data_IF_280998491579
#
_entry.id   IF_280998491579
#
_cell.length_a   1.000
_cell.length_b   1.000
_cell.length_c   1.000
_cell.angle_alpha   90.00
_cell.angle_beta   90.00
_cell.angle_gamma   90.00
#
_symmetry.space_group_name_H-M   'P 1'
#
loop_
_entity.id
_entity.type
_entity.pdbx_description
1 polymer ?
#
# COMPACT_ATOMS: atom_id res chain seq x y z
N UNK A 1 -1.22 -29.53 -13.85
CA UNK A 1 -1.89 -28.20 -13.83
C UNK A 1 -0.40 -27.13 -13.73
N UNK A 2 -0.59 -26.25 -14.79
CA UNK A 2 0.11 -25.31 -15.58
C UNK A 2 0.79 -24.14 -14.22
N UNK A 3 1.61 -24.23 -13.56
CA UNK A 3 1.80 -23.36 -12.47
C UNK A 3 1.54 -21.85 -12.93
N UNK A 4 1.32 -21.58 -14.21
CA UNK A 4 0.79 -20.64 -14.30
C UNK A 4 -0.48 -19.80 -13.71
N UNK A 5 -1.39 -20.76 -14.12
CA UNK A 5 -2.90 -20.69 -13.42
C UNK A 5 -2.99 -20.30 -12.09
N UNK A 6 -2.14 -20.83 -11.51
CA UNK A 6 -2.43 -20.33 -9.52
C UNK A 6 -1.74 -19.14 -9.66
N UNK A 7 -0.72 -18.89 -10.59
CA UNK A 7 -0.17 -17.23 -10.21
C UNK A 7 -1.08 -16.25 -10.53
N UNK A 8 -1.98 -16.60 -11.68
CA UNK A 8 -2.93 -15.64 -11.97
C UNK A 8 -4.03 -16.17 -10.99
N UNK A 9 -4.49 -16.36 -10.48
CA UNK A 9 -5.77 -16.82 -9.60
C UNK A 9 -5.44 -16.48 -8.18
N UNK A 10 -4.07 -16.13 -8.17
CA UNK A 10 -3.50 -15.44 -6.39
C UNK A 10 -3.55 -14.32 -6.93
N UNK A 11 -3.23 -13.81 -7.93
CA UNK A 11 -3.32 -12.07 -8.63
C UNK A 11 -4.46 -11.34 -8.56
N UNK A 12 -5.55 -12.33 -9.02
CA UNK A 12 -6.97 -12.22 -9.36
C UNK A 12 -7.45 -11.83 -7.72
N UNK A 13 -7.37 -12.85 -6.68
CA UNK A 13 -7.81 -12.72 -5.12
C UNK A 13 -7.41 -11.93 -4.50
N UNK A 14 -5.68 -11.59 -4.99
CA UNK A 14 -5.22 -10.33 -3.97
C UNK A 14 -5.64 -9.02 -4.57
N UNK A 15 -5.73 -8.83 -5.61
CA UNK A 15 -6.59 -7.47 -6.38
C UNK A 15 -7.64 -7.49 -6.04
N UNK A 16 -8.83 -8.53 -6.00
CA UNK A 16 -9.85 -8.01 -5.61
C UNK A 16 -9.77 -7.73 -4.07
N UNK A 17 -8.78 -8.28 -2.78
CA UNK A 17 -9.02 -8.40 -1.70
C UNK A 17 -8.32 -6.71 -1.57
N UNK A 18 -7.91 -6.03 -2.29
CA UNK A 18 -6.76 -4.95 -2.43
C UNK A 18 -8.21 -3.73 -2.42
N UNK A 19 -8.69 -4.37 -3.82
CA UNK A 19 -9.44 -3.34 -4.42
C UNK A 19 -10.93 -2.72 -3.33
N UNK A 20 -11.22 -3.88 -2.91
CA UNK A 20 -12.40 -4.07 -1.66
C UNK A 20 -11.70 -2.92 -0.41
N UNK A 21 -11.05 -3.30 0.01
CA UNK A 21 -10.29 -2.14 1.60
C UNK A 21 -10.39 -0.94 0.62
N UNK A 22 -9.41 -0.89 -0.77
CA UNK A 22 -9.51 0.92 -1.17
C UNK A 22 -10.65 1.16 -1.49
N UNK A 23 -11.79 0.70 -1.82
CA UNK A 23 -12.83 1.53 -2.39
C UNK A 23 -13.35 1.60 -0.62
N UNK A 24 -13.10 0.67 0.61
CA UNK A 24 -13.80 1.37 1.92
C UNK A 24 -13.13 2.51 2.29
N UNK A 25 -11.96 2.80 2.13
CA UNK A 25 -11.17 4.16 2.61
C UNK A 25 -11.35 5.20 1.77
N UNK A 26 -11.60 5.21 0.13
CA UNK A 26 -11.74 6.12 -0.63
C UNK A 26 -13.53 6.33 -0.35
N UNK A 27 -14.36 6.09 0.00
CA UNK A 27 -15.80 5.93 0.77
C UNK A 27 -15.69 6.84 1.47
N UNK A 28 -14.78 6.31 2.67
CA UNK A 28 -14.96 7.34 3.92
C UNK A 28 -14.38 8.89 3.81
N UNK A 29 -13.22 8.92 2.61
CA UNK A 29 -12.28 10.11 2.64
C UNK A 29 -13.10 10.89 1.65
N UNK A 30 -14.21 10.53 0.72
CA UNK A 30 -15.25 11.30 -0.05
C UNK A 30 -16.17 11.53 0.78
N UNK A 31 -16.46 11.03 1.71
CA UNK A 31 -18.01 10.80 2.55
C UNK A 31 -16.97 12.41 3.28
N UNK A 32 -16.12 12.46 4.10
CA UNK A 32 -15.94 13.46 4.92
C UNK A 32 -15.03 14.20 4.28
N UNK A 33 -14.63 14.54 2.85
CA UNK A 33 -14.64 15.78 2.49
C UNK A 33 -16.01 16.51 1.73
N UNK A 34 -16.52 15.50 1.16
CA UNK A 34 -18.22 16.66 0.96
C UNK A 34 -18.89 17.22 2.38
N UNK A 35 -18.55 16.10 3.20
CA UNK A 35 -19.01 17.15 4.69
C UNK A 35 -18.35 18.18 4.91
N UNK A 36 -17.16 18.32 5.02
CA UNK A 36 -16.64 19.48 4.88
C UNK A 36 -16.99 20.40 4.00
N UNK A 37 -16.95 19.97 2.57
CA UNK A 37 -17.66 21.07 1.77
C UNK A 37 -18.97 21.58 1.82
N UNK A 38 -20.10 20.86 2.02
CA UNK A 38 -21.40 21.06 2.89
C UNK A 38 -21.25 22.30 4.17
N UNK A 39 -20.50 22.04 5.08
CA UNK A 39 -20.08 22.75 6.64
C UNK A 39 -19.54 23.65 5.88
N UNK A 40 -18.96 23.84 4.62
CA UNK A 40 -18.31 25.18 4.13
C UNK A 40 -19.55 26.19 3.73
N UNK A 41 -20.29 25.84 2.94
CA UNK A 41 -21.68 26.07 2.81
C UNK A 41 -22.77 26.57 3.66
N UNK A 42 -22.94 25.98 4.94
CA UNK A 42 -23.40 26.17 5.74
C UNK A 42 -23.10 27.88 6.35
N UNK A 43 -21.53 27.59 6.51
CA UNK A 43 -20.96 28.62 7.47
C UNK A 43 -21.73 30.02 6.37
N UNK A 44 -20.86 29.61 5.16
CA UNK A 44 -21.37 30.72 4.40
C UNK A 44 -22.63 31.59 4.35
N UNK A 45 -24.19 30.62 4.70
CA UNK A 45 -25.05 30.88 4.25
C UNK A 45 -25.54 31.28 5.90
N UNK A 46 -25.37 30.68 6.56
CA UNK A 46 -25.27 31.63 8.27
C UNK A 46 -25.13 32.97 8.29
N UNK A 47 -23.46 33.16 7.43
CA UNK A 47 -22.74 34.44 7.46
C UNK A 47 -23.67 35.62 6.81
N UNK A 48 -24.09 35.12 6.20
CA UNK A 48 -24.98 35.77 4.77
C UNK A 48 -26.47 36.07 5.62
N UNK A 49 -27.15 35.65 6.30
CA UNK A 49 -28.04 36.00 7.03
C UNK A 49 -28.09 37.08 8.16
N UNK A 50 -27.04 37.07 8.23
CA UNK A 50 -26.71 37.88 10.06
C UNK A 50 -26.02 39.10 9.76
N UNK A 51 -26.05 39.23 8.21
CA UNK A 51 -25.70 40.74 7.78
C UNK A 51 -24.18 41.26 7.84
N UNK A 52 -23.70 40.22 8.62
CA UNK A 52 -21.89 40.45 8.96
C UNK A 52 -21.31 39.67 7.87
N UNK A 53 -21.26 39.42 7.25
CA UNK A 53 -20.02 39.39 5.80
C UNK A 53 -18.94 39.53 6.71
N UNK A 54 -18.35 38.85 7.21
CA UNK A 54 -16.94 38.53 8.11
C UNK A 54 -15.81 37.78 6.58
N UNK A 55 -15.35 39.04 6.24
CA UNK A 55 -14.66 38.54 5.12
C UNK A 55 -13.50 37.36 5.53
N UNK A 56 -13.28 37.27 6.69
CA UNK A 56 -12.45 36.20 7.24
C UNK A 56 -13.02 34.95 7.44
N UNK A 57 -14.42 34.84 7.64
CA UNK A 57 -14.98 33.47 7.72
C UNK A 57 -15.38 33.28 6.05
N UNK A 58 -15.83 33.98 5.65
CA UNK A 58 -15.66 33.48 3.88
C UNK A 58 -14.33 33.14 3.52
N UNK A 59 -13.34 33.66 3.85
CA UNK A 59 -11.81 33.08 3.62
C UNK A 59 -11.65 31.87 3.80
N UNK A 60 -12.07 31.64 5.02
CA UNK A 60 -12.00 30.19 5.88
C UNK A 60 -12.69 29.22 5.40
N UNK A 61 -14.04 29.58 5.07
CA UNK A 61 -14.94 28.54 4.45
C UNK A 61 -14.61 28.19 2.58
N UNK A 62 -14.16 29.29 1.75
CA UNK A 62 -13.68 29.01 0.78
C UNK A 62 -12.21 27.84 0.66
N UNK A 63 -11.14 27.99 1.63
CA UNK A 63 -10.19 27.27 1.83
C UNK A 63 -10.37 26.36 2.27
N UNK A 64 -11.30 25.83 3.56
CA UNK A 64 -12.16 24.76 3.36
C UNK A 64 -12.47 23.62 2.33
N UNK A 65 -13.34 24.56 1.80
CA UNK A 65 -14.10 23.82 0.61
C UNK A 65 -12.59 23.77 -1.14
N UNK A 66 -12.03 24.60 -0.92
CA UNK A 66 -10.72 24.45 -2.04
C UNK A 66 -9.81 23.01 -1.53
N UNK A 67 -9.37 22.75 -0.53
CA UNK A 67 -8.50 22.22 -0.30
C UNK A 67 -9.49 20.30 0.47
N UNK A 68 -10.61 20.97 0.37
CA UNK A 68 -11.22 19.56 0.39
C UNK A 68 -11.75 18.60 -0.98
N UNK A 69 -12.11 20.05 -2.19
CA UNK A 69 -12.13 19.46 -3.28
C UNK A 69 -10.67 19.12 -4.13
N UNK A 70 -9.73 19.76 -3.90
CA UNK A 70 -8.17 19.32 -4.04
C UNK A 70 -7.99 17.92 -3.44
N UNK A 71 -8.17 17.30 -2.24
CA UNK A 71 -8.14 15.76 -2.23
C UNK A 71 -9.15 15.00 -2.84
N UNK A 72 -10.48 15.28 -2.96
CA UNK A 72 -10.98 14.40 -3.64
C UNK A 72 -10.81 14.00 -5.71
N UNK A 73 -10.25 15.64 -6.00
CA UNK A 73 -9.09 15.46 -7.39
C UNK A 73 -8.31 14.43 -7.12
N UNK A 74 -7.56 14.59 -6.30
CA UNK A 74 -6.34 13.62 -6.11
C UNK A 74 -6.91 12.02 -5.96
N UNK A 75 -7.62 11.94 -4.94
CA UNK A 75 -8.38 10.88 -4.64
C UNK A 75 -8.68 10.27 -5.91
N UNK A 76 -9.79 10.81 -6.84
CA UNK A 76 -10.34 10.27 -7.82
C UNK A 76 -9.26 9.94 -8.91
N UNK A 77 -8.01 10.65 -9.01
CA UNK A 77 -6.56 10.20 -10.16
C UNK A 77 -6.21 9.38 -9.66
N UNK A 78 -6.01 8.58 -8.34
CA UNK A 78 -5.35 7.80 -7.41
C UNK A 78 -6.50 6.23 -8.32
N UNK A 79 -7.60 6.73 -8.18
CA UNK A 79 -8.37 5.36 -8.12
C UNK A 79 -8.64 5.25 -10.03
N UNK A 80 -8.59 6.25 -10.47
CA UNK A 80 -8.86 5.70 -12.27
C UNK A 80 -7.15 5.63 -12.26
N UNK A 81 -5.79 5.80 -11.58
CA UNK A 81 -4.99 5.33 -12.32
C UNK A 81 -4.57 3.79 -11.30
N UNK A 82 -5.15 3.12 -10.86
CA UNK A 82 -5.59 1.85 -10.29
C UNK A 82 -6.35 1.21 -11.29
N UNK A 83 -7.70 1.52 -11.61
CA UNK A 83 -8.48 0.74 -12.57
C UNK A 83 -8.07 1.08 -13.33
N UNK A 84 -7.23 1.73 -14.41
CA UNK A 84 -6.67 2.33 -15.82
C UNK A 84 -5.60 2.07 -16.25
N UNK A 85 -4.74 1.73 -15.02
CA UNK A 85 -3.18 2.16 -14.72
C UNK A 85 -2.68 1.10 -16.50
N UNK A 86 -1.32 1.59 -17.16
CA UNK A 86 -1.13 1.02 -18.39
C UNK A 86 -0.81 -0.54 -17.97
N UNK A 87 -1.46 -1.02 -18.76
CA UNK A 87 -1.12 -2.65 -18.29
C UNK A 87 0.06 -3.37 -18.43
N UNK A 88 0.49 -3.95 -17.17
CA UNK A 88 1.38 -4.50 -16.68
C UNK A 88 3.19 -4.46 -17.17
N UNK A 89 3.44 -3.51 -17.95
CA UNK A 89 4.66 -3.09 -18.05
C UNK A 89 6.04 -2.77 -17.28
N UNK A 90 6.55 -3.47 -17.15
CA UNK A 90 7.58 -3.44 -16.31
C UNK A 90 7.96 -1.50 -16.40
N UNK A 91 8.15 -1.05 -15.23
CA UNK A 91 8.73 0.61 -15.32
C UNK A 91 9.71 0.94 -14.20
N UNK A 92 10.52 1.69 -14.20
CA UNK A 92 11.55 1.98 -13.27
C UNK A 92 10.70 2.54 -12.01
N UNK A 93 9.89 2.31 -10.84
CA UNK A 93 9.37 2.54 -9.80
C UNK A 93 9.91 2.51 -8.72
N UNK A 94 10.10 3.89 -7.96
CA UNK A 94 10.65 4.05 -6.38
C UNK A 94 9.63 3.47 -5.94
N UNK A 95 10.02 2.42 -4.85
CA UNK A 95 9.03 1.35 -4.04
C UNK A 95 8.84 2.32 -2.28
N UNK A 96 9.59 3.38 -1.95
CA UNK A 96 10.05 4.13 -0.51
C UNK A 96 8.48 5.18 -1.30
N UNK A 97 8.08 5.38 -2.41
CA UNK A 97 6.93 6.50 -2.69
C UNK A 97 5.62 5.62 -2.97
N UNK A 98 5.86 4.50 -3.11
CA UNK A 98 4.61 3.04 -2.68
C UNK A 98 4.41 2.98 -1.43
N UNK A 99 5.15 2.68 -1.10
CA UNK A 99 4.93 2.52 0.92
C UNK A 99 4.46 3.57 1.56
N UNK A 100 5.07 5.09 1.50
CA UNK A 100 4.15 6.48 1.86
C UNK A 100 3.09 6.38 1.07
N UNK A 101 2.44 5.82 -0.30
CA UNK A 101 1.14 6.06 -0.64
C UNK A 101 0.80 5.05 -0.14
N UNK A 102 1.21 3.60 0.44
CA UNK A 102 0.49 2.29 1.09
C UNK A 102 -0.06 2.93 2.46
N UNK A 103 0.45 3.86 3.18
CA UNK A 103 0.29 4.32 4.43
C UNK A 103 -0.55 5.51 4.23
N UNK A 104 -0.94 6.36 3.43
CA UNK A 104 -1.68 7.31 3.64
C UNK A 104 -3.22 6.34 3.30
N UNK A 105 -3.40 5.29 2.44
CA UNK A 105 -4.59 4.67 2.02
C UNK A 105 -4.94 3.82 3.36
N UNK A 106 -3.62 3.21 3.90
CA UNK A 106 -4.45 2.39 5.20
C UNK A 106 -4.33 3.20 6.53
N UNK A 107 -3.92 4.30 7.06
CA UNK A 107 -4.10 5.28 7.65
C UNK A 107 -5.01 5.24 8.86
N UNK A 108 -6.48 4.99 7.89
CA UNK A 108 -7.80 4.84 9.00
C UNK A 108 -8.14 3.69 9.20
N UNK A 109 -7.31 2.88 8.65
CA UNK A 109 -7.42 1.28 9.02
C UNK A 109 -6.84 0.68 10.31
N UNK A 110 -5.22 1.45 10.33
CA UNK A 110 -4.65 1.65 11.45
C UNK A 110 -5.49 2.21 12.49
N UNK A 111 -5.83 3.58 12.51
CA UNK A 111 -6.42 4.22 13.25
C UNK A 111 -7.29 3.34 14.16
N UNK A 112 -8.43 2.96 13.43
CA UNK A 112 -9.43 2.42 13.79
C UNK A 112 -8.88 1.16 14.87
N UNK A 113 -7.99 0.31 14.28
CA UNK A 113 -7.21 -0.57 15.13
C UNK A 113 -6.31 0.47 16.07
N UNK A 114 -6.21 1.00 16.57
CA UNK A 114 -5.34 1.48 17.11
C UNK A 114 -3.50 1.08 17.11
N UNK A 115 -3.48 0.81 15.77
CA UNK A 115 -1.92 0.61 15.32
C UNK A 115 -1.05 1.74 14.84
N UNK A 116 -0.30 1.75 15.39
CA UNK A 116 0.92 2.91 14.71
C UNK A 116 1.52 2.22 13.37
N UNK A 117 1.55 3.13 11.98
CA UNK A 117 2.70 2.88 11.47
C UNK A 117 3.87 3.54 11.10
N UNK A 118 4.75 3.19 11.86
CA UNK A 118 6.19 3.49 11.58
C UNK A 118 6.70 3.29 10.24
N UNK A 119 7.27 4.17 9.35
CA UNK A 119 8.09 3.90 7.55
C UNK A 119 9.43 4.71 7.96
N UNK A 120 10.69 3.98 7.99
CA UNK A 120 11.58 4.97 7.68
C UNK A 120 12.51 4.45 6.69
N UNK A 121 13.85 4.68 6.21
CA UNK A 121 14.81 4.15 5.70
C UNK A 121 14.86 4.99 4.17
N UNK A 122 15.20 4.17 3.27
CA UNK A 122 16.14 4.84 1.95
C UNK A 122 15.48 5.40 1.09
N UNK A 123 15.40 6.82 0.33
CA UNK A 123 14.46 7.46 -0.33
C UNK A 123 14.48 6.78 -1.90
N UNK A 124 15.49 6.58 -1.91
CA UNK A 124 15.96 5.89 -3.65
C UNK A 124 15.74 4.36 -3.42
N UNK A 125 15.00 4.04 -3.37
CA UNK A 125 14.49 2.52 -3.00
C UNK A 125 13.78 2.10 -5.02
N UNK A 126 14.95 2.49 -5.74
CA UNK A 126 14.08 2.35 -7.20
C UNK A 126 14.52 1.23 -7.73
N UNK A 127 13.36 0.03 -8.21
CA UNK A 127 13.10 -1.15 -8.80
C UNK A 127 12.64 -1.09 -10.16
N UNK A 128 12.65 -2.17 -11.22
CA UNK A 128 12.18 -2.46 -12.26
C UNK A 128 10.85 -3.02 -12.16
N UNK A 129 9.81 -2.76 -11.96
CA UNK A 129 8.24 -3.78 -12.08
C UNK A 129 7.45 -3.38 -12.38
N UNK A 130 6.62 -4.16 -13.14
CA UNK A 130 5.04 -3.65 -13.12
C UNK A 130 4.61 -2.73 -11.77
N UNK A 131 4.06 -1.37 -12.17
CA UNK A 131 4.21 -0.70 -10.92
C UNK A 131 2.69 -0.68 -9.85
N UNK A 132 1.63 -1.24 -10.95
CA UNK A 132 0.34 -2.04 -10.38
C UNK A 132 0.12 -3.47 -9.20
N UNK A 133 0.97 -3.95 -9.69
CA UNK A 133 1.29 -5.41 -9.08
C UNK A 133 2.64 -5.37 -7.83
N UNK A 134 3.08 -4.14 -7.81
CA UNK A 134 3.88 -3.83 -6.92
C UNK A 134 3.62 -3.00 -6.05
N UNK A 135 2.37 -2.11 -5.93
CA UNK A 135 1.49 -1.44 -5.27
C UNK A 135 0.61 -2.38 -4.86
N UNK A 136 0.09 -3.21 -5.47
CA UNK A 136 -0.76 -3.94 -4.75
C UNK A 136 -0.33 -5.29 -3.34
N UNK A 137 0.78 -5.45 -4.05
CA UNK A 137 1.84 -6.23 -3.08
C UNK A 137 2.35 -5.58 -2.06
N UNK A 138 2.45 -4.40 -1.52
CA UNK A 138 2.86 -3.51 -0.53
C UNK A 138 1.75 -3.13 0.17
N UNK A 139 0.47 -2.83 -0.40
CA UNK A 139 -0.54 -2.49 0.48
C UNK A 139 -1.20 -3.62 1.28
N UNK A 140 -1.20 -4.85 0.22
CA UNK A 140 -1.50 -6.20 0.49
C UNK A 140 -0.80 -6.38 1.93
N UNK A 141 0.66 -6.49 1.94
CA UNK A 141 1.19 -7.10 2.95
C UNK A 141 1.28 -5.59 4.27
N UNK A 142 1.42 -4.16 4.04
CA UNK A 142 0.55 -3.73 5.33
C UNK A 142 -0.31 -3.55 5.98
N UNK A 143 -1.77 -3.89 4.94
CA UNK A 143 -2.93 -4.14 5.23
C UNK A 143 -2.83 -5.64 6.54
N UNK A 144 -2.06 -6.85 5.76
CA UNK A 144 -1.75 -8.41 6.78
C UNK A 144 -1.34 -7.73 7.80
N UNK A 145 -0.25 -6.67 7.88
CA UNK A 145 0.29 -6.81 8.98
C UNK A 145 -0.53 -6.07 10.17
N UNK A 146 -1.16 -4.91 10.04
CA UNK A 146 -2.50 -4.20 10.47
C UNK A 146 -3.26 -4.66 11.35
N UNK A 147 -3.86 -6.08 9.94
CA UNK A 147 -4.83 -7.07 10.63
C UNK A 147 -4.20 -8.00 11.88
N UNK A 148 -2.84 -8.27 11.44
CA UNK A 148 -2.49 -9.16 12.19
C UNK A 148 -2.03 -8.38 13.77
N UNK A 149 -2.21 -7.02 14.04
CA UNK A 149 -1.37 -6.47 15.46
C UNK A 149 -2.73 -6.07 16.42
N UNK A 150 -2.67 -6.60 17.47
CA UNK A 150 -3.48 -5.84 18.58
C UNK A 150 -3.67 -4.34 18.66
N UNK A 151 -4.26 -4.13 19.31
CA UNK A 151 -4.52 -2.29 19.79
C UNK A 151 -3.77 -2.06 20.38
N UNK A 152 -2.93 -0.98 20.01
CA UNK A 152 -1.66 0.22 20.74
C UNK A 152 -0.30 -0.64 20.22
N UNK A 153 -0.81 -1.46 19.49
CA UNK A 153 1.03 -2.40 18.40
C UNK A 153 1.46 -1.55 17.29
N UNK A 154 2.33 -1.29 17.42
CA UNK A 154 3.35 -0.69 15.95
C UNK A 154 4.02 -1.57 15.14
N UNK A 155 3.72 -1.70 13.80
CA UNK A 155 3.88 -1.66 12.50
C UNK A 155 5.22 -1.23 11.86
N UNK A 156 6.73 -1.73 12.25
CA UNK A 156 7.70 -0.58 11.93
C UNK A 156 8.22 -1.08 10.41
N UNK A 157 8.02 -0.22 9.19
CA UNK A 157 7.91 -0.69 7.97
C UNK A 157 9.79 -0.14 7.69
N UNK A 158 10.86 -0.50 7.60
CA UNK A 158 11.73 -0.33 6.31
C UNK A 158 12.76 -0.27 5.77
N UNK A 159 12.93 0.60 4.98
CA UNK A 159 13.67 0.63 3.36
C UNK A 159 15.06 0.43 3.42
N UNK A 160 15.85 -0.03 2.67
CA UNK A 160 17.33 -0.64 2.61
C UNK A 160 17.86 -0.78 1.39
N UNK A 161 19.13 -0.56 1.07
CA UNK A 161 19.56 -1.32 0.11
C UNK A 161 20.72 -2.21 0.92
N UNK A 162 20.78 -3.49 -0.16
CA UNK A 162 21.59 -4.04 0.87
C UNK A 162 22.08 -5.23 -0.72
N UNK A 163 23.18 -5.42 -1.02
CA UNK A 163 23.88 -6.17 -2.33
C UNK A 163 23.28 -6.76 -3.43
N UNK A 164 23.04 -5.13 -3.91
CA UNK A 164 21.99 -5.11 -5.61
C UNK A 164 20.51 -5.54 -5.12
N UNK A 165 20.30 -5.60 -3.78
CA UNK A 165 18.29 -5.83 -4.09
C UNK A 165 18.03 -3.78 -2.74
N UNK A 166 17.00 -4.13 -3.14
CA UNK A 166 15.69 -2.71 -2.41
C UNK A 166 15.40 -4.18 -1.06
N UNK A 167 15.71 -3.79 -0.07
CA UNK A 167 15.67 -4.65 1.40
C UNK A 167 14.03 -3.89 1.76
N UNK A 168 12.53 -3.93 1.59
CA UNK A 168 11.55 -4.09 2.30
C UNK A 168 11.22 -4.95 3.57
N UNK A 169 11.89 -4.46 5.15
CA UNK A 169 11.54 -5.03 6.07
C UNK A 169 10.02 -4.22 7.04
N UNK A 170 9.25 -5.75 7.28
CA UNK A 170 8.19 -5.06 8.04
C UNK A 170 8.51 -6.11 9.47
N UNK A 171 8.36 -5.08 10.56
CA UNK A 171 8.83 -5.73 11.82
C UNK A 171 7.49 -5.60 13.04
N UNK A 172 7.62 -6.53 13.98
CA UNK A 172 6.39 -6.20 15.27
C UNK A 172 6.58 -6.86 15.89
N UNK A 173 6.10 -6.69 17.27
CA UNK A 173 6.12 -7.51 18.58
C UNK A 173 5.55 -8.36 18.49
N UNK A 174 4.73 -8.79 17.86
CA UNK A 174 3.53 -9.92 17.54
C UNK A 174 4.55 -11.30 16.22
N UNK A 175 4.36 -12.17 16.97
CA UNK A 175 4.77 -13.56 16.12
C UNK A 175 4.44 -13.40 14.81
N UNK A 176 4.20 -13.54 14.01
CA UNK A 176 3.97 -13.63 12.62
C UNK A 176 4.14 -15.51 12.58
N UNK A 177 3.38 -16.03 13.25
CA UNK A 177 3.37 -17.99 13.50
C UNK A 177 2.31 -17.96 12.23
N UNK A 178 1.37 -17.14 12.26
CA UNK A 178 0.35 -17.62 10.83
C UNK A 178 0.90 -17.35 9.84
N UNK A 179 2.30 -16.73 9.45
CA UNK A 179 3.24 -16.18 8.35
C UNK A 179 3.94 -17.78 8.21
N UNK A 180 4.05 -18.35 8.99
CA UNK A 180 4.71 -19.84 8.92
C UNK A 180 4.48 -20.99 8.69
N UNK A 181 2.82 -20.79 9.37
CA UNK A 181 2.07 -22.10 8.94
C UNK A 181 1.50 -21.66 7.28
N UNK A 182 1.27 -20.75 6.82
CA UNK A 182 1.30 -20.53 5.82
C UNK A 182 2.02 -20.54 4.27
N UNK A 183 3.30 -20.62 4.62
CA UNK A 183 4.56 -21.07 3.72
C UNK A 183 4.46 -22.36 3.92
N UNK A 184 3.56 -23.69 4.61
CA UNK A 184 3.67 -24.82 4.61
C UNK A 184 2.54 -25.10 4.10
N UNK A 185 1.38 -24.52 4.06
CA UNK A 185 0.45 -24.42 3.24
C UNK A 185 0.56 -24.45 1.97
N UNK A 186 1.23 -23.37 1.63
CA UNK A 186 1.33 -23.14 0.33
C UNK A 186 2.38 -24.03 -0.62
N UNK A 187 2.72 -24.98 0.13
CA UNK A 187 3.33 -26.55 -0.76
C UNK A 187 2.38 -27.24 -0.91
N UNK A 188 1.39 -27.31 -0.12
CA UNK A 188 -0.07 -27.89 -0.58
C UNK A 188 -1.03 -27.44 -1.04
N UNK A 189 -2.14 -28.57 -1.96
CA UNK A 189 -3.30 -27.56 -2.70
C UNK A 189 -4.01 -26.55 -1.95
N UNK A 190 -4.54 -25.23 -2.80
CA UNK A 190 -4.82 -24.35 -2.00
C UNK A 190 -6.18 -24.63 -1.84
N UNK A 191 -7.16 -25.22 -0.80
CA UNK A 191 -8.64 -25.66 -1.42
C UNK A 191 -9.11 -24.58 -0.16
N UNK A 192 -8.34 -24.27 0.93
CA UNK A 192 -9.42 -22.75 1.49
C UNK A 192 -7.99 -22.15 2.40
N UNK A 193 -7.53 -21.25 1.32
CA UNK A 193 -6.82 -19.56 1.95
C UNK A 193 -7.24 -19.20 2.76
N UNK A 194 -6.96 -18.39 3.85
CA UNK A 194 -7.24 -17.49 4.34
C UNK A 194 -6.93 -16.22 3.76
N UNK A 195 -7.27 -14.93 4.04
CA UNK A 195 -6.91 -13.90 2.83
C UNK A 195 -5.29 -13.43 3.40
N UNK A 196 -5.04 -13.99 4.56
CA UNK A 196 -3.60 -13.77 5.24
C UNK A 196 -2.68 -14.22 3.81
N UNK A 197 -3.15 -15.41 3.74
CA UNK A 197 -2.42 -16.56 3.34
C UNK A 197 -2.17 -16.23 1.75
N UNK A 198 -3.42 -15.80 1.00
CA UNK A 198 -3.52 -15.48 -0.25
C UNK A 198 -2.24 -14.27 -0.48
N UNK A 199 -2.32 -13.73 0.17
CA UNK A 199 -1.06 -11.91 -0.02
C UNK A 199 -0.04 -12.67 0.56
N UNK A 200 0.18 -13.50 1.49
CA UNK A 200 1.98 -13.87 1.52
C UNK A 200 1.88 -14.51 0.09
N UNK A 201 1.35 -15.86 -0.68
CA UNK A 201 1.42 -16.77 -1.47
C UNK A 201 1.80 -15.61 -2.79
N UNK A 202 1.32 -14.92 -2.68
CA UNK A 202 1.09 -14.02 -4.13
C UNK A 202 2.53 -13.27 -3.82
N UNK A 203 2.93 -12.87 -2.61
CA UNK A 203 4.53 -11.83 -2.51
C UNK A 203 5.48 -12.71 -2.85
N UNK A 204 5.34 -13.92 -2.18
CA UNK A 204 6.60 -14.89 -2.32
C UNK A 204 6.59 -15.94 -4.06
N UNK A 205 5.13 -15.77 -4.65
CA UNK A 205 5.51 -16.37 -5.84
C UNK A 205 6.01 -14.89 -6.43
N UNK A 206 5.45 -14.16 -7.11
CA UNK A 206 5.68 -12.39 -7.62
C UNK A 206 7.19 -12.57 -7.10
N UNK A 207 7.73 -11.79 -5.94
CA UNK A 207 8.65 -11.91 -5.81
C UNK A 207 9.64 -12.46 -6.56
N UNK A 208 9.51 -14.28 -5.95
CA UNK A 208 10.61 -14.88 -6.82
C UNK A 208 10.92 -14.72 -8.52
N UNK A 209 9.99 -15.20 -8.68
CA UNK A 209 9.50 -14.68 -10.40
C UNK A 209 10.40 -13.34 -11.07
N UNK A 210 10.35 -12.32 -10.04
CA UNK A 210 10.97 -10.94 -10.48
C UNK A 210 12.54 -11.14 -9.92
N UNK A 211 13.33 -12.19 -9.64
CA UNK A 211 14.50 -12.54 -9.19
C UNK A 211 14.78 -12.18 -7.75
N UNK A 212 13.80 -11.90 -6.60
CA UNK A 212 13.52 -11.08 -5.68
C UNK A 212 13.77 -12.66 -4.78
N UNK A 213 13.37 -12.21 -3.10
CA UNK A 213 13.69 -13.51 -2.03
C UNK A 213 12.90 -13.10 -1.11
N UNK A 214 12.04 -13.73 -0.48
CA UNK A 214 11.08 -13.33 0.96
C UNK A 214 11.52 -14.25 1.65
N UNK A 215 11.97 -13.76 3.27
CA UNK A 215 12.71 -14.50 4.29
C UNK A 215 11.49 -14.19 5.34
N UNK A 216 11.42 -15.09 6.10
CA UNK A 216 10.92 -14.86 7.28
C UNK A 216 11.70 -14.92 8.46
N UNK A 217 12.23 -13.73 9.23
CA UNK A 217 12.61 -13.77 10.16
C UNK A 217 12.85 -13.68 11.92
N UNK A 218 12.60 -14.69 12.37
CA UNK A 218 11.93 -14.99 13.93
C UNK A 218 13.02 -15.06 14.93
N UNK A 219 13.74 -13.94 14.89
CA UNK A 219 14.97 -15.13 16.40
C UNK A 219 14.26 -14.77 17.46
N UNK A 220 14.90 -15.61 18.41
CA UNK A 220 14.30 -16.09 19.30
C UNK A 220 14.92 -15.00 20.66
N UNK A 221 13.54 -14.48 21.17
CA UNK A 221 13.52 -13.66 22.29
C UNK A 221 13.48 -12.14 21.19
N UNK A 222 13.17 -11.88 20.30
CA UNK A 222 13.17 -10.76 18.99
C UNK A 222 11.81 -10.34 18.16
N UNK A 223 11.45 -8.83 18.00
CA UNK A 223 10.59 -9.06 16.86
C UNK A 223 10.61 -10.12 16.02
N UNK A 224 9.43 -10.42 15.49
CA UNK A 224 9.44 -11.13 14.07
C UNK A 224 9.44 -10.20 13.05
N UNK A 225 10.06 -10.50 11.22
CA UNK A 225 9.59 -9.54 10.61
C UNK A 225 9.41 -10.78 9.32
N UNK A 226 8.90 -9.62 8.14
CA UNK A 226 9.04 -10.47 6.99
C UNK A 226 9.76 -9.55 6.18
N UNK A 227 11.44 -9.78 5.54
CA UNK A 227 12.03 -9.71 4.84
C UNK A 227 11.99 -9.62 3.14
N UNK A 228 11.48 -8.63 2.24
CA UNK A 228 11.37 -8.61 1.25
C UNK A 228 12.70 -8.05 0.28
N UNK A 229 13.73 -8.96 -0.58
CA UNK A 229 14.72 -8.35 -0.99
C UNK A 229 14.16 -8.47 -2.77
N UNK A 230 14.13 -7.17 -3.53
CA UNK A 230 13.36 -7.01 -4.19
C UNK A 230 14.63 -6.16 -5.43
N UNK A 231 15.33 -6.86 -6.40
CA UNK A 231 16.46 -6.49 -7.19
C UNK A 231 16.10 -5.26 -7.51
N UNK A 232 17.76 -4.46 -7.38
CA UNK A 232 17.20 -3.16 -7.80
C UNK A 232 17.71 -2.47 -9.25
N UNK A 233 16.96 -1.58 -9.88
CA UNK A 233 16.75 -1.25 -11.29
C UNK A 233 17.94 -0.97 -11.54
N UNK A 234 18.73 -1.41 -12.34
CA UNK A 234 20.38 -1.58 -12.89
C UNK A 234 19.98 -0.20 -13.87
N UNK A 235 20.60 0.51 -13.96
CA UNK A 235 21.05 1.84 -14.37
C UNK A 235 21.38 1.86 -16.09
N UNK A 236 21.92 0.46 -15.51
CA UNK A 236 23.02 -0.16 -16.95
C UNK A 236 22.62 -0.64 -18.10
N UNK A 237 21.23 -0.43 -17.82
CA UNK A 237 20.65 -1.48 -19.88
C UNK A 237 20.51 -0.29 -20.53
N UNK A 238 20.60 0.82 -20.37
CA UNK A 238 20.72 1.45 -21.29
C UNK A 238 21.75 1.84 -22.48
N UNK A 239 22.90 0.89 -22.24
CA UNK A 239 24.30 0.92 -23.69
C UNK A 239 24.58 -0.07 -24.47
N UNK A 240 23.67 -1.02 -24.17
CA UNK A 240 24.06 -2.07 -25.15
C UNK A 240 22.89 -2.57 -25.81
N UNK A 241 22.88 -1.12 -27.41
CA UNK A 241 22.24 -2.37 -28.69
C UNK A 241 23.29 -1.28 -29.91
N UNK A 242 24.05 -2.03 -29.93
CA UNK A 242 25.24 -1.84 -31.21
C UNK A 242 24.69 -2.27 -32.52
N UNK A 243 23.69 -1.28 -33.12
CA UNK A 243 23.42 -1.11 -34.32
C UNK A 243 24.44 -1.82 -35.42
N UNK A 244 24.12 -2.86 -35.75
CA UNK A 244 25.09 -3.79 -37.25
C UNK A 244 24.14 -3.98 -38.12
#
# INVERSE_FOLDING_TARGET
>A
MDTWQAGDVLDAAVQTLINERCRRAYVHDMRGGLQAIYSSFELLARSAKHGAANAVLIENASSIAKRALAHHEQALIEIVNQVTGPVDAPVITNLANLVKQAQHFLRNDALSKGVTLAISGCEDALVFSPCNKLRSLILGLLALGIDGLPAGAELQVELSRVDGYVLLELRSELTYSAIREAQDLLCHEPVHLRPQELVLGFARHWIMANGGRVEIHSPVGAQSGLRIYYPLANMSLGEAAPHS
#
